data_IF_604731673589
#
_entry.id   IF_604731673589
#
_cell.length_a   1.000
_cell.length_b   1.000
_cell.length_c   1.000
_cell.angle_alpha   90.00
_cell.angle_beta   90.00
_cell.angle_gamma   90.00
#
_symmetry.space_group_name_H-M   'P 1'
#
loop_
_entity.id
_entity.type
_entity.pdbx_description
1 polymer ?
#
# COMPACT_ATOMS: atom_id res chain seq x y z
N UNK A 1 3.61 -7.72 15.25
CA UNK A 1 4.07 -6.11 15.50
C UNK A 1 5.20 -5.85 14.31
N UNK A 2 4.52 -4.89 13.61
CA UNK A 2 5.17 -4.97 12.38
C UNK A 2 6.15 -3.61 12.52
N UNK A 3 7.22 -3.45 12.00
CA UNK A 3 8.54 -2.28 12.05
C UNK A 3 7.96 -1.54 10.55
N UNK A 4 7.88 -0.41 11.14
CA UNK A 4 7.82 0.80 9.82
C UNK A 4 8.75 1.95 10.49
N UNK A 5 8.87 2.33 9.32
CA UNK A 5 9.30 3.41 8.72
C UNK A 5 8.98 4.53 7.78
N UNK A 6 9.34 5.85 7.89
CA UNK A 6 9.24 6.48 6.73
C UNK A 6 10.61 7.97 6.85
N UNK A 7 11.09 8.00 5.82
CA UNK A 7 11.83 8.80 5.67
C UNK A 7 11.69 10.06 4.16
N UNK A 8 11.49 11.24 4.48
CA UNK A 8 11.55 12.22 3.36
C UNK A 8 13.14 12.77 2.84
N UNK A 9 13.49 12.63 1.81
CA UNK A 9 14.46 12.47 1.60
C UNK A 9 14.53 14.26 0.64
N UNK A 10 15.46 14.52 0.17
CA UNK A 10 15.63 15.77 -0.57
C UNK A 10 14.74 15.79 -1.67
N UNK A 11 14.50 16.86 -2.21
CA UNK A 11 14.23 17.12 -3.33
C UNK A 11 11.81 16.43 -4.01
N UNK A 12 11.46 16.33 -2.41
CA UNK A 12 10.30 15.74 -2.34
C UNK A 12 9.92 14.71 -2.66
N UNK A 13 11.14 13.68 -2.34
CA UNK A 13 11.30 12.09 -2.60
C UNK A 13 10.88 11.40 -1.08
N UNK A 14 9.80 10.61 -1.25
CA UNK A 14 9.70 9.69 0.00
C UNK A 14 9.41 7.93 -0.45
N UNK A 15 10.44 8.27 1.18
CA UNK A 15 10.96 6.39 1.30
C UNK A 15 9.92 5.92 2.38
N UNK A 16 8.98 4.89 2.05
CA UNK A 16 8.33 4.41 3.52
C UNK A 16 8.64 2.83 3.30
N UNK A 17 8.83 1.80 4.20
CA UNK A 17 8.81 0.72 4.66
C UNK A 17 8.08 0.63 6.09
N UNK A 18 8.09 -1.13 5.47
CA UNK A 18 7.22 -2.05 6.75
C UNK A 18 7.95 -3.27 6.22
N UNK A 19 8.68 -4.43 7.98
CA UNK A 19 8.41 -5.40 7.61
C UNK A 19 8.10 -6.26 9.19
N UNK A 20 7.74 -7.28 8.73
CA UNK A 20 7.15 -7.90 10.15
C UNK A 20 6.51 -9.57 9.92
N UNK A 21 6.46 -10.19 11.01
CA UNK A 21 5.35 -11.28 11.05
C UNK A 21 4.34 -11.52 11.09
N UNK A 22 3.57 -11.56 9.82
CA UNK A 22 2.47 -12.68 10.14
C UNK A 22 1.74 -13.68 10.59
N UNK A 23 1.47 -13.46 11.88
CA UNK A 23 1.33 -14.80 12.74
C UNK A 23 -0.49 -15.17 12.50
N UNK A 24 -1.17 -16.14 12.07
CA UNK A 24 -2.61 -16.24 12.12
C UNK A 24 -2.86 -17.38 13.77
N UNK A 25 -3.92 -16.19 14.01
CA UNK A 25 -4.51 -16.60 15.44
C UNK A 25 -5.26 -17.58 15.53
N UNK A 26 -5.63 -17.58 14.18
CA UNK A 26 -6.72 -18.91 14.16
C UNK A 26 -5.83 -20.10 13.67
N UNK A 27 -6.87 -21.20 14.35
CA UNK A 27 -6.09 -23.00 14.29
C UNK A 27 -6.49 -23.69 13.27
N UNK A 28 -7.00 -23.16 12.01
CA UNK A 28 -6.87 -23.34 11.23
C UNK A 28 -5.67 -24.73 10.62
N UNK A 29 -6.13 -25.83 10.66
CA UNK A 29 -4.98 -27.40 10.88
C UNK A 29 -4.44 -27.10 9.11
N UNK A 30 -5.53 -26.37 8.42
CA UNK A 30 -4.49 -26.97 6.97
C UNK A 30 -4.63 -25.68 6.26
N UNK A 31 -4.79 -24.20 6.45
CA UNK A 31 -4.66 -23.18 5.96
C UNK A 31 -4.32 -22.09 6.05
N UNK A 32 -3.33 -22.16 7.54
CA UNK A 32 -3.15 -21.57 8.88
C UNK A 32 -1.63 -21.15 8.35
N UNK A 33 -0.71 -20.39 7.79
CA UNK A 33 0.30 -20.03 7.73
C UNK A 33 0.94 -19.25 7.97
N UNK A 34 2.52 -18.98 8.92
CA UNK A 34 2.90 -17.60 9.35
C UNK A 34 3.93 -17.42 8.16
N UNK A 35 3.87 -15.91 7.93
CA UNK A 35 4.60 -15.29 6.95
C UNK A 35 5.20 -14.20 7.36
N UNK A 36 6.20 -13.84 6.14
CA UNK A 36 6.97 -12.76 6.89
C UNK A 36 6.76 -11.55 5.88
N UNK A 37 6.32 -10.40 6.22
CA UNK A 37 6.07 -9.75 5.06
C UNK A 37 6.97 -8.40 5.16
N UNK A 38 7.45 -8.07 4.03
CA UNK A 38 8.35 -6.60 3.62
C UNK A 38 7.86 -6.21 2.49
N UNK A 39 7.67 -4.73 2.81
CA UNK A 39 7.23 -3.49 2.15
C UNK A 39 8.21 -2.58 1.75
N UNK A 40 8.89 -2.20 0.63
CA UNK A 40 9.39 -1.00 0.27
C UNK A 40 8.88 -0.41 -0.81
N UNK A 41 8.40 1.51 -0.40
CA UNK A 41 7.68 2.15 -1.02
C UNK A 41 8.74 3.64 -1.36
N UNK A 42 9.08 3.46 -2.30
CA UNK A 42 9.54 5.09 -3.28
C UNK A 42 8.29 5.76 -3.97
N UNK A 43 8.36 7.08 -3.71
CA UNK A 43 7.45 7.86 -4.04
C UNK A 43 8.10 8.88 -4.30
N UNK A 44 7.28 10.26 -5.20
CA UNK A 44 7.26 11.80 -5.06
C UNK A 44 6.18 12.29 -4.60
N UNK A 45 5.99 13.74 -3.91
CA UNK A 45 5.12 14.21 -3.46
C UNK A 45 5.07 15.47 -4.61
N UNK A 46 3.80 16.18 -4.79
CA UNK A 46 3.86 17.13 -5.16
C UNK A 46 2.60 17.65 -4.75
N UNK A 47 2.64 18.52 -4.20
CA UNK A 47 1.80 19.58 -2.94
C UNK A 47 0.50 20.18 -4.38
N UNK A 48 0.78 20.00 -5.31
CA UNK A 48 -0.18 20.80 -6.18
C UNK A 48 -0.81 21.99 -6.24
N UNK A 49 -1.80 22.56 -6.92
CA UNK A 49 -2.13 24.09 -6.24
C UNK A 49 -3.58 23.85 -5.51
N UNK A 50 -3.43 25.24 -4.82
CA UNK A 50 -4.56 25.11 -3.32
C UNK A 50 -6.16 25.12 -4.01
N UNK A 51 -5.93 26.14 -5.27
CA UNK A 51 -6.95 26.01 -5.80
C UNK A 51 -7.72 24.74 -6.64
N UNK A 52 -7.17 23.71 -6.90
CA UNK A 52 -7.18 22.40 -7.44
C UNK A 52 -8.17 21.59 -6.49
N UNK A 53 -9.22 21.01 -6.90
CA UNK A 53 -9.72 19.78 -6.41
C UNK A 53 -9.12 19.13 -5.71
N UNK A 54 -8.15 19.09 -6.79
CA UNK A 54 -7.12 17.61 -6.23
C UNK A 54 -5.71 18.29 -5.91
N UNK A 55 -5.48 18.21 -4.64
CA UNK A 55 -3.92 18.34 -3.88
C UNK A 55 -3.46 17.28 -3.32
N UNK A 56 -1.78 17.53 -3.12
CA UNK A 56 -0.80 16.71 -2.17
C UNK A 56 -1.00 15.46 -3.17
N UNK A 57 -0.16 15.64 -4.41
CA UNK A 57 -0.35 14.32 -5.12
C UNK A 57 0.81 13.20 -5.01
N UNK A 58 1.00 12.28 -4.43
CA UNK A 58 1.57 11.47 -4.41
C UNK A 58 1.77 10.28 -5.34
N UNK A 59 2.69 9.88 -6.61
CA UNK A 59 3.26 8.96 -6.97
C UNK A 59 4.17 8.14 -6.94
N UNK A 60 4.35 6.69 -6.79
CA UNK A 60 5.27 5.92 -5.98
C UNK A 60 5.19 4.62 -6.92
N UNK A 61 6.09 4.00 -6.41
CA UNK A 61 6.11 2.32 -6.88
C UNK A 61 6.04 1.63 -5.41
N UNK A 62 5.64 0.83 -5.27
CA UNK A 62 5.30 0.20 -4.24
C UNK A 62 6.68 -1.65 -4.32
N UNK A 63 6.92 -2.11 -3.76
CA UNK A 63 7.85 -3.29 -3.79
C UNK A 63 6.98 -3.88 -2.79
N UNK A 64 6.29 -5.16 -2.68
CA UNK A 64 5.81 -5.86 -1.77
C UNK A 64 6.43 -7.81 -1.79
N UNK A 65 6.83 -7.66 -0.84
CA UNK A 65 7.44 -9.35 -0.77
C UNK A 65 6.83 -9.99 0.54
N UNK A 66 6.11 -11.44 -0.32
CA UNK A 66 5.63 -12.14 1.18
C UNK A 66 6.46 -13.13 0.84
N UNK A 67 6.80 -14.27 2.56
CA UNK A 67 7.14 -15.29 2.25
C UNK A 67 6.46 -16.17 3.44
N UNK A 68 6.31 -17.38 2.91
CA UNK A 68 5.56 -18.24 4.07
C UNK A 68 6.42 -18.23 4.70
N UNK A 69 7.01 -18.79 6.09
CA UNK A 69 7.94 -19.05 7.59
C UNK A 69 7.96 -20.39 8.14
N UNK A 70 6.52 -20.58 8.25
CA UNK A 70 5.81 -21.83 8.94
C UNK A 70 4.51 -22.36 8.49
N UNK A 71 3.68 -23.54 8.36
CA UNK A 71 2.43 -23.69 7.93
C UNK A 71 2.54 -23.96 6.73
N UNK A 72 1.59 -24.33 6.42
CA UNK A 72 0.86 -24.96 4.90
C UNK A 72 0.29 -23.63 4.06
N UNK A 73 1.12 -23.37 2.77
CA UNK A 73 1.81 -24.51 1.93
C UNK A 73 3.29 -23.87 2.49
N UNK A 74 4.23 -24.54 2.54
CA UNK A 74 5.59 -24.40 3.41
C UNK A 74 6.18 -23.91 2.30
N UNK A 75 6.17 -23.03 1.39
CA UNK A 75 7.01 -22.39 0.56
C UNK A 75 6.76 -21.83 -0.47
N UNK A 76 5.85 -20.97 0.18
CA UNK A 76 4.84 -19.59 -0.76
C UNK A 76 5.78 -18.68 -0.42
N UNK A 77 6.22 -17.67 -1.55
CA UNK A 77 6.79 -16.50 -1.49
C UNK A 77 6.01 -16.23 -3.04
N UNK A 78 5.68 -14.68 -2.41
CA UNK A 78 5.36 -13.46 -3.51
C UNK A 78 5.91 -12.30 -3.52
N UNK A 79 6.19 -11.65 -4.70
CA UNK A 79 6.74 -10.39 -4.82
C UNK A 79 5.38 -9.52 -6.18
N UNK A 80 5.18 -8.27 -5.69
CA UNK A 80 4.78 -7.83 -6.74
C UNK A 80 5.38 -6.39 -6.42
N UNK A 81 4.79 -5.65 -7.63
CA UNK A 81 4.82 -4.62 -7.68
C UNK A 81 3.63 -3.75 -8.14
N UNK A 82 3.57 -2.49 -7.29
CA UNK A 82 2.25 -1.81 -6.83
C UNK A 82 2.81 -0.10 -7.57
N UNK A 83 2.64 0.30 -8.78
CA UNK A 83 2.94 1.62 -9.29
C UNK A 83 1.70 2.53 -9.13
N UNK A 84 1.35 3.34 -8.22
CA UNK A 84 0.44 3.64 -7.99
C UNK A 84 0.24 5.28 -7.61
N UNK A 85 -0.55 5.74 -6.83
CA UNK A 85 -0.82 7.40 -6.87
C UNK A 85 -1.73 7.62 -5.35
N UNK A 86 -1.80 8.31 -5.12
CA UNK A 86 -2.09 9.41 -3.79
C UNK A 86 -2.72 10.47 -4.50
N UNK A 87 -3.96 10.99 -4.20
CA UNK A 87 -3.98 12.42 -3.54
C UNK A 87 -5.18 12.74 -2.67
N UNK A 88 -5.07 14.11 -2.14
CA UNK A 88 -5.94 14.66 -1.51
C UNK A 88 -7.33 15.22 -2.43
N UNK A 89 -8.59 14.87 -1.62
CA UNK A 89 -10.02 15.40 -2.71
C UNK A 89 -10.29 16.57 -1.97
N UNK A 90 -10.54 17.60 -2.32
CA UNK A 90 -10.70 18.88 -1.90
C UNK A 90 -12.13 19.37 -2.38
N UNK A 91 -12.96 19.36 -3.12
CA UNK A 91 -14.28 19.72 -3.54
C UNK A 91 -15.46 19.96 -2.27
N UNK A 92 -16.50 20.91 -2.64
CA UNK A 92 -17.27 20.89 -1.73
C UNK A 92 -18.28 19.78 -1.38
N UNK A 93 -18.39 19.11 -2.06
CA UNK A 93 -19.08 17.75 -2.62
C UNK A 93 -18.52 16.81 -1.10
N UNK A 94 -16.89 16.80 -0.80
CA UNK A 94 -16.66 15.85 0.13
C UNK A 94 -16.40 16.63 1.65
N UNK A 95 -16.08 18.11 1.36
CA UNK A 95 -16.34 19.11 2.68
C UNK A 95 -18.05 18.72 3.53
N UNK A 96 -19.11 18.31 3.36
CA UNK A 96 -19.96 18.55 3.71
C UNK A 96 -20.02 16.67 3.83
N UNK A 97 -19.36 15.91 4.22
CA UNK A 97 -19.52 14.17 4.28
C UNK A 97 -18.66 14.12 5.56
N UNK A 98 -18.12 15.21 6.18
CA UNK A 98 -16.71 15.16 7.26
C UNK A 98 -16.44 16.48 7.85
N UNK A 99 -15.37 16.54 8.84
CA UNK A 99 -14.33 17.56 9.03
C UNK A 99 -13.08 17.31 8.82
N UNK A 100 -12.91 15.72 7.92
CA UNK A 100 -11.89 15.03 7.88
C UNK A 100 -11.29 15.24 6.46
N UNK A 101 -9.98 14.92 6.36
CA UNK A 101 -9.48 14.71 4.82
C UNK A 101 -9.66 13.28 4.23
N UNK A 102 -10.57 13.81 3.00
CA UNK A 102 -10.42 12.49 2.05
C UNK A 102 -9.38 12.41 0.70
N UNK A 103 -9.06 11.03 1.07
CA UNK A 103 -7.48 10.95 -0.01
C UNK A 103 -8.44 9.80 -1.07
N UNK A 104 -8.24 9.86 -2.43
CA UNK A 104 -7.89 9.11 -3.23
C UNK A 104 -7.12 8.16 -3.79
N UNK A 105 -7.07 6.66 -4.08
CA UNK A 105 -5.75 5.85 -4.28
C UNK A 105 -6.16 5.04 -5.38
N UNK A 106 -5.15 4.93 -6.16
CA UNK A 106 -5.12 4.25 -7.53
C UNK A 106 -3.83 3.46 -7.99
N UNK A 107 -4.00 2.01 -8.11
CA UNK A 107 -2.79 1.12 -8.25
C UNK A 107 -3.52 0.13 -8.78
N UNK A 108 -1.91 0.09 -9.52
CA UNK A 108 -2.07 -1.44 -10.08
C UNK A 108 -1.02 -2.87 -9.50
N UNK A 109 -1.66 -3.69 -8.93
CA UNK A 109 -0.93 -4.62 -8.67
C UNK A 109 -0.55 -5.49 -10.04
N UNK A 110 0.91 -5.32 -10.05
CA UNK A 110 1.66 -6.53 -10.91
C UNK A 110 2.36 -7.88 -10.46
N UNK A 111 1.82 -9.03 -10.23
CA UNK A 111 2.47 -9.79 -9.94
C UNK A 111 4.12 -10.57 -10.91
N UNK A 112 4.97 -10.22 -9.91
CA UNK A 112 6.30 -10.71 -10.35
C UNK A 112 6.56 -12.16 -10.24
N UNK A 113 6.36 -12.53 -9.11
CA UNK A 113 6.61 -14.10 -8.63
C UNK A 113 5.44 -14.68 -7.91
N UNK A 114 5.86 -15.94 -7.84
CA UNK A 114 4.34 -16.69 -7.07
C UNK A 114 3.45 -17.10 -7.78
N UNK A 115 2.62 -17.84 -6.94
CA UNK A 115 0.84 -18.15 -7.60
C UNK A 115 0.52 -16.80 -8.06
N UNK A 116 -0.21 -17.24 -9.40
CA UNK A 116 -0.59 -15.87 -9.92
C UNK A 116 -2.12 -16.40 -10.25
N UNK A 117 -3.24 -15.32 -9.57
CA UNK A 117 -4.37 -15.23 -9.64
C UNK A 117 -4.39 -14.71 -10.87
N UNK A 118 -4.07 -13.72 -11.12
CA UNK A 118 -4.00 -12.58 -12.27
C UNK A 118 -2.91 -11.54 -12.49
N UNK A 119 -2.87 -11.30 -14.24
CA UNK A 119 -1.68 -10.86 -14.37
C UNK A 119 -1.28 -9.28 -13.91
N UNK A 120 -2.50 -8.80 -13.65
CA UNK A 120 -2.77 -7.25 -13.39
C UNK A 120 -3.96 -7.15 -12.68
N UNK A 121 -3.70 -6.34 -11.29
CA UNK A 121 -5.45 -6.06 -10.79
C UNK A 121 -5.52 -4.76 -10.42
N UNK A 122 -6.30 -3.56 -11.21
CA UNK A 122 -6.62 -2.70 -10.50
C UNK A 122 -6.80 -2.58 -9.06
N UNK A 123 -6.10 -1.64 -8.38
CA UNK A 123 -6.80 -1.30 -6.94
C UNK A 123 -7.34 0.28 -7.04
N UNK A 124 -8.26 0.53 -6.55
CA UNK A 124 -8.83 1.64 -5.82
C UNK A 124 -9.43 1.87 -4.86
N UNK A 125 -9.19 3.16 -3.98
CA UNK A 125 -9.90 3.44 -2.42
C UNK A 125 -9.71 4.74 -2.33
N UNK A 126 -10.65 5.01 -1.80
CA UNK A 126 -11.30 5.91 -1.15
C UNK A 126 -10.87 5.79 0.67
N UNK A 127 -10.16 6.71 0.84
CA UNK A 127 -10.11 7.14 2.57
C UNK A 127 -10.49 8.09 2.67
N UNK A 128 -10.98 8.32 4.35
CA UNK A 128 -10.94 9.74 5.36
C UNK A 128 -10.57 9.33 6.55
N UNK A 129 -9.57 10.30 6.36
CA UNK A 129 -8.65 10.46 7.57
C UNK A 129 -9.34 11.49 8.51
N UNK A 130 -9.53 11.51 10.25
CA UNK A 130 -10.54 11.96 10.76
C UNK A 130 -9.83 12.76 11.75
#
# INVERSE_FOLDING_TARGET
>A
MWYQFWWNAYGNWVLKGETGPTVPTNHAKDSGYSSYHNLLALGRYFPGSKESWFQQWWFYVLADAESTIAGTPRRFTSFTLLPGMRCKMTDPLFTNIGTGLWYFFASVNVPMTGPQSFSYQPIFAILYDY
#
